data_IF_687150024074
#
_entry.id   IF_687150024074
#
_cell.length_a   1.000
_cell.length_b   1.000
_cell.length_c   1.000
_cell.angle_alpha   90.00
_cell.angle_beta   90.00
_cell.angle_gamma   90.00
#
_symmetry.space_group_name_H-M   'P 1'
#
loop_
_entity.id
_entity.type
_entity.pdbx_description
1 polymer ?
#
# COMPACT_ATOMS: atom_id res chain seq x y z
N UNK A 1 -74.21 -47.42 -9.91
CA UNK A 1 -74.14 -46.28 -9.55
C UNK A 1 -73.30 -45.11 -10.40
N UNK A 2 -73.59 -43.82 -10.39
CA UNK A 2 -73.68 -42.62 -10.65
C UNK A 2 -71.97 -42.42 -11.47
N UNK A 3 -71.91 -41.02 -12.10
CA UNK A 3 -72.13 -40.72 -13.80
C UNK A 3 -70.94 -39.97 -14.32
N UNK A 4 -70.97 -39.77 -15.61
CA UNK A 4 -70.69 -38.51 -16.14
C UNK A 4 -69.12 -38.05 -16.54
N UNK A 5 -68.45 -37.93 -17.36
CA UNK A 5 -68.20 -36.74 -18.05
C UNK A 5 -67.45 -35.47 -17.76
N UNK A 6 -66.74 -34.64 -19.08
CA UNK A 6 -65.93 -33.88 -18.85
C UNK A 6 -64.49 -34.02 -19.02
N UNK A 7 -64.87 -33.75 -20.11
CA UNK A 7 -63.18 -33.23 -20.80
C UNK A 7 -63.37 -31.73 -20.34
N UNK A 8 -62.07 -31.23 -19.59
CA UNK A 8 -61.50 -30.11 -19.85
C UNK A 8 -60.08 -30.51 -18.53
N UNK A 9 -59.27 -29.69 -19.27
CA UNK A 9 -57.56 -28.98 -19.09
C UNK A 9 -56.33 -30.02 -20.33
N UNK A 10 -56.10 -29.12 -20.67
CA UNK A 10 -55.74 -28.25 -21.41
C UNK A 10 -54.83 -28.00 -19.69
N UNK A 11 -53.12 -27.42 -20.02
CA UNK A 11 -52.50 -27.15 -18.56
C UNK A 11 -52.25 -28.55 -18.06
N UNK A 12 -50.85 -28.72 -18.28
CA UNK A 12 -49.65 -28.71 -17.72
C UNK A 12 -48.54 -28.72 -18.08
N UNK A 13 -48.35 -27.53 -18.40
CA UNK A 13 -47.00 -27.15 -18.26
C UNK A 13 -46.39 -27.20 -16.94
N UNK A 14 -45.62 -28.58 -16.60
CA UNK A 14 -43.91 -28.40 -16.10
C UNK A 14 -43.14 -28.51 -16.91
N UNK A 15 -42.89 -27.07 -17.12
CA UNK A 15 -41.73 -26.59 -17.36
C UNK A 15 -40.74 -26.83 -16.26
N UNK A 16 -39.72 -27.65 -16.41
CA UNK A 16 -38.63 -27.54 -15.03
C UNK A 16 -38.68 -26.74 -15.02
N UNK A 17 -38.78 -25.10 -14.17
CA UNK A 17 -38.61 -24.03 -13.93
C UNK A 17 -37.66 -24.59 -12.77
N UNK A 18 -36.20 -24.95 -12.98
CA UNK A 18 -34.99 -25.01 -11.53
C UNK A 18 -35.60 -23.71 -11.31
N UNK A 19 -36.55 -23.71 -9.69
CA UNK A 19 -36.28 -22.21 -9.31
C UNK A 19 -35.05 -22.43 -8.52
N UNK A 20 -34.37 -21.03 -9.38
CA UNK A 20 -33.15 -20.67 -9.03
C UNK A 20 -33.59 -19.26 -8.14
N UNK A 21 -33.50 -20.09 -6.70
CA UNK A 21 -33.64 -19.60 -5.93
C UNK A 21 -33.25 -18.20 -5.82
N UNK A 22 -33.73 -17.00 -5.39
CA UNK A 22 -32.95 -15.35 -5.74
C UNK A 22 -31.81 -15.31 -5.01
N UNK A 23 -30.93 -15.79 -5.12
CA UNK A 23 -29.67 -15.66 -4.52
C UNK A 23 -29.77 -14.48 -3.70
N UNK A 24 -29.86 -14.43 -2.62
CA UNK A 24 -30.05 -13.10 -1.60
C UNK A 24 -28.99 -12.29 -1.71
N UNK A 25 -29.40 -11.02 -2.04
CA UNK A 25 -28.83 -9.80 -2.61
C UNK A 25 -27.56 -9.72 -1.50
N UNK A 26 -27.55 -9.89 -0.50
CA UNK A 26 -26.54 -10.33 0.70
C UNK A 26 -25.25 -10.89 0.10
N UNK A 27 -25.59 -12.12 -0.65
CA UNK A 27 -25.04 -13.11 -1.63
C UNK A 27 -24.31 -12.46 -2.61
N UNK A 28 -24.83 -11.68 -3.36
CA UNK A 28 -24.19 -11.19 -4.29
C UNK A 28 -23.14 -9.81 -4.10
N UNK A 29 -23.39 -9.53 -2.97
CA UNK A 29 -22.72 -8.18 -2.37
C UNK A 29 -21.22 -8.98 -2.09
N UNK A 30 -21.76 -10.03 -1.20
CA UNK A 30 -20.07 -10.45 -0.71
C UNK A 30 -19.01 -10.93 -2.14
N UNK A 31 -20.16 -11.68 -3.00
CA UNK A 31 -18.91 -12.00 -4.30
C UNK A 31 -18.65 -11.19 -5.14
N UNK A 32 -18.94 -9.94 -5.19
CA UNK A 32 -18.41 -8.87 -5.59
C UNK A 32 -17.04 -8.40 -4.91
N UNK A 33 -17.31 -8.05 -3.67
CA UNK A 33 -16.03 -8.03 -2.05
C UNK A 33 -15.19 -9.36 -2.82
N UNK A 34 -15.24 -10.23 -3.00
CA UNK A 34 -14.14 -11.35 -3.30
C UNK A 34 -13.67 -11.28 -4.27
N UNK A 35 -14.43 -11.11 -5.49
CA UNK A 35 -13.58 -10.68 -6.95
C UNK A 35 -13.08 -9.75 -7.33
N UNK A 36 -13.41 -8.22 -6.17
CA UNK A 36 -12.27 -7.16 -6.12
C UNK A 36 -11.08 -7.61 -5.16
N UNK A 37 -11.12 -8.27 -3.96
CA UNK A 37 -10.26 -9.06 -3.01
C UNK A 37 -8.99 -9.57 -3.57
N UNK A 38 -9.89 -10.85 -4.92
CA UNK A 38 -8.78 -11.59 -5.90
C UNK A 38 -8.11 -10.82 -6.67
N UNK A 39 -9.15 -9.80 -7.46
CA UNK A 39 -8.57 -9.03 -8.32
C UNK A 39 -7.07 -8.20 -7.68
N UNK A 40 -7.28 -7.57 -6.80
CA UNK A 40 -6.28 -6.49 -5.83
C UNK A 40 -5.13 -7.67 -5.60
N UNK A 41 -4.96 -9.00 -4.94
CA UNK A 41 -4.79 -9.92 -4.29
C UNK A 41 -3.39 -9.99 -5.39
N UNK A 42 -4.31 -10.38 -6.94
CA UNK A 42 -3.46 -10.97 -8.20
C UNK A 42 -2.68 -9.45 -8.48
N UNK A 43 -2.75 -8.22 -7.99
CA UNK A 43 -1.92 -7.43 -8.40
C UNK A 43 -1.04 -6.93 -6.85
N UNK A 44 -1.15 -7.51 -6.15
CA UNK A 44 -0.13 -7.38 -4.78
C UNK A 44 1.10 -7.80 -5.60
N UNK A 45 2.73 -7.01 -5.57
CA UNK A 45 3.65 -7.35 -6.25
C UNK A 45 4.14 -7.09 -7.66
N UNK A 46 3.13 -6.64 -7.96
CA UNK A 46 2.79 -6.61 -9.68
C UNK A 46 2.94 -5.20 -10.06
N UNK A 47 2.97 -4.06 -8.65
CA UNK A 47 3.07 -3.00 -8.83
C UNK A 47 3.86 -1.80 -9.97
N UNK A 48 4.12 -2.65 -10.68
CA UNK A 48 5.40 -1.80 -12.13
C UNK A 48 4.17 -2.27 -13.42
N UNK A 49 2.98 -2.99 -13.05
CA UNK A 49 2.07 -3.08 -14.10
C UNK A 49 0.86 -2.32 -14.16
N UNK A 50 0.11 -1.68 -14.94
CA UNK A 50 -0.89 -1.42 -14.93
C UNK A 50 -2.31 -2.36 -14.20
N UNK A 51 -3.13 -0.99 -13.49
CA UNK A 51 -4.39 -2.42 -12.87
C UNK A 51 -5.61 -2.09 -13.79
N UNK A 52 -5.74 -2.71 -14.49
CA UNK A 52 -7.18 -2.99 -15.23
C UNK A 52 -8.34 -2.82 -14.98
N UNK A 53 -8.87 -1.90 -14.44
CA UNK A 53 -10.36 -1.56 -13.69
C UNK A 53 -11.28 -1.84 -14.89
N UNK A 54 -11.26 -1.84 -16.04
CA UNK A 54 -12.58 -2.21 -16.69
C UNK A 54 -12.62 -3.98 -17.00
N UNK A 55 -11.32 -4.30 -17.16
CA UNK A 55 -11.28 -5.70 -16.73
C UNK A 55 -11.85 -6.56 -15.05
N UNK A 56 -11.76 -5.57 -14.20
CA UNK A 56 -12.56 -6.54 -13.05
C UNK A 56 -14.02 -5.70 -13.06
N UNK A 57 -13.93 -4.67 -13.67
CA UNK A 57 -15.78 -4.61 -13.57
C UNK A 57 -16.27 -5.48 -14.80
N UNK A 58 -15.67 -6.27 -15.54
CA UNK A 58 -16.50 -7.21 -16.66
C UNK A 58 -16.70 -8.62 -15.06
N UNK A 59 -15.70 -8.59 -14.66
CA UNK A 59 -15.81 -9.61 -14.17
C UNK A 59 -16.75 -9.89 -12.65
N UNK A 60 -17.47 -9.14 -12.29
CA UNK A 60 -18.50 -8.65 -10.97
C UNK A 60 -19.59 -9.18 -11.97
N UNK A 61 -20.39 -10.13 -10.04
CA UNK A 61 -21.41 -10.29 -10.81
C UNK A 61 -22.85 -9.26 -10.94
N UNK A 62 -23.06 -8.54 -11.92
CA UNK A 62 -24.65 -8.04 -12.30
C UNK A 62 -24.40 -6.53 -12.27
N UNK A 63 -25.17 -5.65 -13.00
CA UNK A 63 -25.60 -4.58 -13.39
C UNK A 63 -25.89 -3.48 -12.58
N UNK A 64 -25.61 -3.59 -11.39
CA UNK A 64 -26.55 -2.86 -10.25
C UNK A 64 -25.28 -2.10 -9.55
N UNK A 65 -24.44 -2.03 -10.11
CA UNK A 65 -22.99 -1.32 -9.05
C UNK A 65 -22.81 -0.33 -10.57
N UNK A 66 -22.47 1.20 -10.09
CA UNK A 66 -21.61 1.87 -11.27
C UNK A 66 -20.22 1.63 -10.76
N UNK A 67 -19.74 1.88 -12.09
CA UNK A 67 -18.07 1.52 -12.06
C UNK A 67 -17.56 2.40 -11.05
N UNK A 68 -17.97 3.84 -11.13
CA UNK A 68 -17.70 4.63 -10.38
C UNK A 68 -18.11 4.54 -8.92
N UNK A 69 -19.05 4.11 -8.39
CA UNK A 69 -18.99 3.60 -6.45
C UNK A 69 -17.69 2.58 -6.72
N UNK A 70 -17.98 1.82 -7.29
CA UNK A 70 -16.34 0.19 -6.63
C UNK A 70 -15.36 1.36 -6.56
N UNK A 71 -14.99 2.05 -7.23
CA UNK A 71 -13.83 2.83 -7.41
C UNK A 71 -13.75 3.52 -5.83
N UNK A 72 -14.86 4.91 -6.03
CA UNK A 72 -14.57 5.15 -4.50
C UNK A 72 -14.70 4.59 -3.35
N UNK A 73 -15.40 2.90 -3.39
CA UNK A 73 -15.38 2.27 -2.39
C UNK A 73 -13.75 1.90 -2.15
N UNK A 74 -13.23 1.23 -2.88
CA UNK A 74 -11.81 0.54 -2.79
C UNK A 74 -10.87 1.93 -2.61
N UNK A 75 -10.85 3.03 -2.75
CA UNK A 75 -10.39 4.27 -2.13
C UNK A 75 -10.69 4.66 -1.12
N UNK A 76 -12.43 4.43 -0.76
CA UNK A 76 -12.37 4.94 1.00
C UNK A 76 -11.61 3.80 2.09
N UNK A 77 -11.83 2.49 1.31
CA UNK A 77 -11.24 1.34 2.03
C UNK A 77 -9.58 1.82 2.07
N UNK A 78 -8.69 2.22 1.31
CA UNK A 78 -7.26 2.50 1.42
C UNK A 78 -7.55 3.64 2.26
N UNK A 79 -8.31 4.36 2.49
CA UNK A 79 -7.89 5.98 3.10
C UNK A 79 -8.11 5.53 4.21
N UNK A 80 -9.31 4.64 4.67
CA UNK A 80 -9.38 4.03 6.12
C UNK A 80 -7.97 3.42 6.75
N UNK A 81 -6.86 2.41 5.20
CA UNK A 81 -6.61 1.28 6.13
C UNK A 81 -4.80 2.15 6.46
N UNK A 82 -5.02 3.58 5.71
CA UNK A 82 -3.52 4.40 5.60
C UNK A 82 -4.08 5.50 6.78
N UNK A 83 -5.10 5.69 7.88
CA UNK A 83 -5.70 6.62 8.86
C UNK A 83 -6.15 5.61 9.81
N UNK A 84 -6.95 5.15 10.14
CA UNK A 84 -7.74 4.60 11.59
C UNK A 84 -6.91 3.42 11.20
N UNK A 85 -6.74 2.16 10.48
CA UNK A 85 -6.56 1.29 10.62
C UNK A 85 -5.19 0.75 10.10
N UNK A 86 -4.13 2.10 10.19
CA UNK A 86 -2.58 2.20 10.60
C UNK A 86 -1.95 1.53 11.61
N UNK A 87 -2.66 1.78 12.97
CA UNK A 87 -1.66 1.44 14.23
C UNK A 87 -2.71 0.42 14.84
N UNK A 88 -3.23 0.31 14.51
CA UNK A 88 -4.73 -0.57 15.03
C UNK A 88 -5.39 -1.45 13.89
N UNK A 89 -5.43 -2.93 14.45
CA UNK A 89 -6.37 -3.89 13.82
C UNK A 89 -7.72 -4.00 14.58
N UNK A 90 -8.56 -4.40 13.47
CA UNK A 90 -10.10 -4.71 13.77
C UNK A 90 -9.82 -6.11 14.26
N UNK A 91 -10.57 -6.69 15.24
CA UNK A 91 -10.58 -7.77 15.84
C UNK A 91 -11.66 -8.17 16.13
N UNK A 92 -12.46 -8.90 15.46
CA UNK A 92 -14.05 -9.39 15.74
C UNK A 92 -13.99 -10.00 17.65
N UNK A 93 -14.69 -9.47 18.41
CA UNK A 93 -14.89 -10.00 19.74
C UNK A 93 -16.36 -9.68 20.05
N UNK A 94 -16.79 -11.29 20.29
CA UNK A 94 -18.60 -11.38 20.89
C UNK A 94 -18.41 -11.34 22.32
N UNK A 95 -19.54 -10.50 22.74
CA UNK A 95 -19.69 -10.12 23.93
C UNK A 95 -21.34 -10.00 24.47
N UNK A 96 -21.67 -11.09 25.04
CA UNK A 96 -23.18 -11.11 25.55
C UNK A 96 -24.24 -11.35 24.20
N UNK A 97 -23.59 -12.42 23.56
CA UNK A 97 -23.87 -12.92 22.27
C UNK A 97 -24.03 -11.93 20.89
N UNK A 98 -23.19 -10.53 21.07
CA UNK A 98 -23.61 -9.84 20.34
C UNK A 98 -21.68 -9.70 19.54
N UNK A 99 -21.73 -9.72 18.53
CA UNK A 99 -20.64 -9.22 17.71
C UNK A 99 -20.22 -8.22 17.73
N UNK A 100 -19.03 -7.97 18.01
CA UNK A 100 -18.54 -6.80 18.01
C UNK A 100 -17.04 -6.50 17.13
N UNK A 101 -16.48 -5.54 16.43
CA UNK A 101 -15.45 -5.19 15.97
C UNK A 101 -14.74 -4.68 17.58
N UNK A 102 -13.54 -4.91 18.08
CA UNK A 102 -12.39 -3.80 18.92
C UNK A 102 -11.22 -4.18 18.15
N UNK A 103 -10.40 -2.64 18.45
CA UNK A 103 -9.34 -2.40 18.01
C UNK A 103 -8.20 -3.22 19.23
N UNK A 104 -7.01 -3.50 18.22
CA UNK A 104 -5.92 -3.97 18.92
C UNK A 104 -4.96 -3.51 18.41
N UNK A 105 -3.89 -2.71 19.42
CA UNK A 105 -2.84 -2.27 18.91
C UNK A 105 -2.22 -3.33 17.99
N UNK A 106 -1.30 -2.56 16.73
CA UNK A 106 -0.81 -3.70 15.80
C UNK A 106 0.87 -4.17 16.47
N UNK A 107 0.86 -5.17 16.98
CA UNK A 107 2.15 -5.29 17.85
C UNK A 107 3.03 -5.11 16.57
N UNK A 108 3.10 -5.76 15.31
CA UNK A 108 3.74 -5.72 14.00
C UNK A 108 4.55 -4.91 14.03
N UNK A 109 3.94 -3.13 14.23
CA UNK A 109 3.54 -2.02 13.75
C UNK A 109 4.48 -1.14 14.95
N UNK A 110 4.09 -1.77 16.12
CA UNK A 110 4.23 -1.23 18.12
C UNK A 110 5.86 -1.72 18.15
N UNK A 111 6.67 -3.26 17.57
CA UNK A 111 7.78 -3.83 18.00
C UNK A 111 8.55 -3.60 16.65
N UNK A 112 8.49 -2.92 15.78
CA UNK A 112 9.43 -2.34 14.77
C UNK A 112 10.20 -0.76 15.64
N UNK A 113 9.10 -0.41 16.68
CA UNK A 113 9.85 0.59 17.35
C UNK A 113 10.02 -0.22 18.97
N UNK A 114 10.86 -1.54 19.20
CA UNK A 114 11.45 -1.96 20.05
C UNK A 114 13.30 -1.88 20.17
N UNK A 115 13.68 -0.72 19.06
CA UNK A 115 14.62 -0.42 19.48
C UNK A 115 15.11 1.09 20.49
N UNK A 116 15.31 1.33 21.66
CA UNK A 116 14.91 2.04 22.18
C UNK A 116 15.49 3.81 22.31
N UNK A 117 14.34 4.22 22.80
CA UNK A 117 14.46 6.01 22.61
C UNK A 117 14.31 6.89 21.24
N UNK A 118 13.40 6.85 20.48
CA UNK A 118 13.21 7.77 19.82
C UNK A 118 11.14 7.75 19.75
N UNK A 119 11.08 9.13 20.79
CA UNK A 119 9.69 10.09 20.94
C UNK A 119 8.69 10.07 19.58
N UNK A 120 7.86 10.14 19.95
CA UNK A 120 6.76 10.71 18.54
C UNK A 120 7.30 12.36 18.11
N UNK A 121 8.29 12.61 18.47
CA UNK A 121 8.65 14.05 17.87
C UNK A 121 9.22 13.63 16.86
N UNK A 122 8.61 14.61 15.81
CA UNK A 122 8.88 14.81 14.61
C UNK A 122 10.07 15.39 14.09
N UNK A 123 11.07 14.60 13.57
CA UNK A 123 12.49 14.83 13.70
C UNK A 123 12.62 15.87 12.20
N UNK A 124 13.30 16.88 12.74
CA UNK A 124 13.28 17.73 11.49
C UNK A 124 15.02 17.82 10.62
N UNK A 125 14.81 17.65 9.74
CA UNK A 125 16.48 17.76 9.02
C UNK A 125 15.94 18.78 8.18
N UNK A 126 17.41 19.78 7.84
CA UNK A 126 17.27 20.85 6.92
C UNK A 126 18.17 20.39 5.76
N UNK A 127 17.96 20.57 4.66
CA UNK A 127 18.45 19.85 3.47
C UNK A 127 19.32 21.43 2.68
N UNK A 128 20.18 21.28 2.19
CA UNK A 128 20.55 22.25 1.09
C UNK A 128 20.20 22.04 0.23
N UNK A 129 19.95 22.83 -1.08
CA UNK A 129 19.70 22.25 -2.25
C UNK A 129 20.47 21.20 -3.11
N UNK A 130 21.96 21.42 -2.36
CA UNK A 130 22.89 20.68 -3.00
C UNK A 130 23.13 19.51 -2.93
N UNK A 131 22.90 18.74 -1.46
CA UNK A 131 23.16 17.99 -0.51
C UNK A 131 21.56 16.76 -1.15
N UNK A 132 20.47 17.38 -1.80
CA UNK A 132 19.61 16.55 -2.47
C UNK A 132 20.60 15.91 -3.92
N UNK A 133 21.02 17.02 -4.32
CA UNK A 133 21.76 16.20 -6.04
C UNK A 133 22.88 15.21 -5.22
N UNK A 134 23.36 15.16 -4.37
CA UNK A 134 24.20 14.38 -4.14
C UNK A 134 23.54 13.63 -3.44
N UNK A 135 22.35 13.64 -2.63
CA UNK A 135 22.00 12.10 -2.46
C UNK A 135 20.93 11.06 -3.55
N UNK A 136 20.61 12.56 -4.60
CA UNK A 136 19.92 11.98 -5.49
C UNK A 136 20.92 10.63 -6.42
N UNK A 137 22.37 11.65 -6.94
CA UNK A 137 23.61 10.55 -7.11
C UNK A 137 23.80 9.13 -6.60
N UNK A 138 23.86 9.30 -4.96
CA UNK A 138 24.28 7.98 -4.10
C UNK A 138 23.44 7.21 -4.17
N UNK A 139 21.80 7.43 -4.17
CA UNK A 139 21.03 6.25 -4.50
C UNK A 139 21.18 5.51 -5.80
N UNK A 140 21.33 6.56 -6.91
CA UNK A 140 21.41 6.04 -8.14
C UNK A 140 22.54 5.69 -8.48
N UNK A 141 23.46 5.71 -7.82
CA UNK A 141 24.78 4.39 -7.88
C UNK A 141 25.02 3.51 -7.19
N UNK A 142 24.15 3.63 -5.68
CA UNK A 142 23.65 2.37 -4.77
C UNK A 142 22.88 1.53 -5.68
N UNK A 143 21.93 2.10 -6.23
CA UNK A 143 20.64 1.10 -7.25
C UNK A 143 20.86 0.15 -8.40
N UNK A 144 21.73 0.96 -9.28
CA UNK A 144 22.46 0.74 -10.37
C UNK A 144 23.59 0.09 -10.56
N UNK A 145 24.52 1.35 -10.28
CA UNK A 145 25.71 0.88 -10.58
C UNK A 145 26.53 0.08 -9.65
N UNK A 146 26.16 -0.03 -8.02
CA UNK A 146 27.09 -0.88 -7.13
C UNK A 146 26.07 -1.80 -7.24
N UNK A 147 25.04 -2.02 -7.66
CA UNK A 147 23.78 -3.04 -7.45
C UNK A 147 23.36 -3.21 -5.74
N UNK A 148 23.82 -2.49 -4.81
CA UNK A 148 23.34 -2.82 -3.15
C UNK A 148 24.74 -2.83 -2.61
N UNK A 149 25.86 -2.70 -3.31
CA UNK A 149 27.19 -2.83 -2.31
C UNK A 149 27.61 -1.47 -1.86
N UNK A 150 27.40 -1.25 -0.72
CA UNK A 150 28.29 -0.52 0.29
C UNK A 150 29.72 0.29 -0.24
N UNK A 151 29.28 1.82 0.10
CA UNK A 151 30.08 2.35 -0.11
C UNK A 151 31.68 2.22 0.94
N UNK A 152 33.19 2.12 0.14
CA UNK A 152 34.07 2.11 0.81
C UNK A 152 34.56 3.27 1.36
N UNK A 153 34.42 3.98 2.00
CA UNK A 153 34.60 5.18 2.76
C UNK A 153 36.43 5.79 2.99
N UNK A 154 37.43 4.07 2.92
CA UNK A 154 38.66 4.71 2.98
C UNK A 154 39.07 4.65 2.21
N UNK A 155 38.40 4.49 0.45
CA UNK A 155 38.83 4.55 -0.82
C UNK A 155 38.76 6.88 -0.79
N UNK A 156 40.18 7.42 -0.60
CA UNK A 156 39.91 8.43 -1.12
C UNK A 156 40.01 9.63 -2.75
N UNK A 157 39.17 8.28 -3.21
CA UNK A 157 39.49 8.28 -5.00
C UNK A 157 38.65 8.89 -5.44
N UNK A 158 37.56 9.50 -5.08
CA UNK A 158 36.53 10.24 -6.15
C UNK A 158 35.46 11.40 -5.27
N UNK A 159 35.19 11.85 -6.03
CA UNK A 159 33.86 13.33 -5.41
C UNK A 159 33.22 12.63 -4.98
N UNK A 160 32.43 11.66 -5.49
CA UNK A 160 31.29 10.67 -4.79
C UNK A 160 31.24 10.31 -3.68
N UNK A 161 33.03 10.05 -3.31
CA UNK A 161 32.92 9.22 -1.75
C UNK A 161 33.43 10.48 -1.19
N UNK A 162 34.29 11.36 -1.50
CA UNK A 162 34.09 12.91 -0.31
C UNK A 162 32.89 13.20 -0.40
N UNK A 163 32.06 13.09 -1.28
CA UNK A 163 30.38 13.74 -1.11
C UNK A 163 29.68 12.76 0.04
N UNK A 164 29.48 11.69 -0.06
CA UNK A 164 29.07 10.76 0.72
C UNK A 164 29.63 10.89 2.30
N UNK A 165 30.76 10.69 2.59
CA UNK A 165 31.48 11.11 3.66
C UNK A 165 31.36 12.29 4.19
N UNK A 166 30.86 13.52 3.61
CA UNK A 166 30.09 14.87 4.32
C UNK A 166 28.88 14.98 4.57
N UNK A 167 27.63 14.42 3.94
CA UNK A 167 26.75 13.78 3.64
C UNK A 167 26.56 12.44 5.39
N UNK A 168 27.15 11.82 4.91
CA UNK A 168 27.18 10.97 6.69
C UNK A 168 27.95 11.74 7.87
N UNK A 169 28.52 12.31 7.71
CA UNK A 169 29.40 13.58 9.00
C UNK A 169 27.58 14.36 8.83
N UNK A 170 27.27 14.82 8.33
CA UNK A 170 26.12 16.26 8.51
C UNK A 170 24.84 15.25 8.95
N UNK A 171 24.57 14.38 8.50
CA UNK A 171 23.12 13.52 8.21
C UNK A 171 23.40 11.88 8.71
N UNK A 172 23.91 12.00 9.26
CA UNK A 172 24.01 10.63 9.80
C UNK A 172 22.82 9.27 9.69
N UNK A 173 21.80 9.79 10.05
CA UNK A 173 20.63 9.06 9.95
C UNK A 173 20.08 8.61 8.32
N UNK A 174 21.03 9.37 7.66
CA UNK A 174 21.04 8.87 6.23
C UNK A 174 21.07 7.70 5.58
N UNK A 175 22.53 7.12 6.76
CA UNK A 175 23.77 6.28 6.47
C UNK A 175 23.84 5.24 7.76
N UNK A 176 24.03 3.90 7.33
CA UNK A 176 24.11 3.23 8.12
C UNK A 176 25.86 2.14 8.23
N UNK A 177 26.26 1.76 8.78
CA UNK A 177 27.54 1.11 8.61
C UNK A 177 27.62 -0.46 8.84
N UNK A 178 27.48 -1.27 8.21
CA UNK A 178 28.01 -2.68 7.82
C UNK A 178 28.87 -3.47 8.14
N UNK A 179 28.78 -4.46 9.23
CA UNK A 179 30.49 -4.65 10.02
C UNK A 179 31.69 -5.00 8.98
N UNK A 180 31.60 -4.91 7.40
CA UNK A 180 32.57 -4.73 6.44
C UNK A 180 33.45 -3.25 7.02
N UNK A 181 33.09 -2.28 7.50
CA UNK A 181 33.43 -0.74 7.44
C UNK A 181 32.56 -0.36 6.40
N UNK A 182 31.77 -0.65 5.42
CA UNK A 182 30.89 -0.31 4.30
C UNK A 182 30.15 0.84 4.90
N UNK A 183 29.56 1.73 3.79
CA UNK A 183 28.22 3.03 4.41
C UNK A 183 27.40 2.16 3.41
N UNK A 184 26.51 2.09 3.97
CA UNK A 184 24.74 2.31 3.01
C UNK A 184 24.28 3.23 3.50
N UNK A 185 23.49 3.50 2.58
CA UNK A 185 21.74 4.72 2.63
C UNK A 185 21.48 3.92 3.37
N UNK A 186 20.81 4.47 4.48
CA UNK A 186 19.90 4.30 5.20
C UNK A 186 18.38 4.04 4.70
N UNK A 187 17.42 3.39 5.60
CA UNK A 187 15.53 3.45 4.71
C UNK A 187 15.14 4.91 4.04
N UNK A 188 15.46 5.79 5.39
CA UNK A 188 15.33 6.96 4.80
C UNK A 188 15.86 7.72 3.74
N UNK A 189 17.20 7.65 3.89
CA UNK A 189 17.90 8.26 2.43
C UNK A 189 17.94 7.46 1.47
N UNK A 190 17.63 6.08 1.37
CA UNK A 190 16.77 5.50 -0.19
C UNK A 190 15.57 5.80 -0.59
N UNK A 191 14.63 6.05 1.12
CA UNK A 191 12.81 6.73 0.75
C UNK A 191 13.37 7.83 -0.02
N UNK A 192 14.31 9.12 0.48
CA UNK A 192 14.15 10.40 0.20
C UNK A 192 15.06 10.56 -0.88
N UNK A 193 15.77 9.58 -1.33
CA UNK A 193 16.60 10.15 -2.61
C UNK A 193 15.46 9.75 -4.22
N UNK A 194 14.70 8.70 -3.65
CA UNK A 194 14.19 7.91 -4.61
C UNK A 194 13.04 9.21 -4.56
N UNK A 195 12.63 9.75 -3.46
CA UNK A 195 11.47 10.64 -3.74
C UNK A 195 11.73 12.09 -4.37
N UNK A 196 13.09 12.99 -3.88
CA UNK A 196 13.68 13.34 -4.65
C UNK A 196 13.68 13.61 -6.20
N UNK A 197 14.02 12.24 -6.67
CA UNK A 197 14.63 11.85 -8.52
C UNK A 197 13.24 11.79 -8.80
N UNK A 198 12.08 11.39 -8.09
CA UNK A 198 10.60 11.51 -8.71
C UNK A 198 10.20 12.95 -8.80
N UNK A 199 10.83 13.59 -7.99
CA UNK A 199 10.26 15.17 -7.90
C UNK A 199 10.67 16.20 -8.86
N UNK A 200 12.13 15.92 -9.19
CA UNK A 200 13.29 16.37 -10.24
C UNK A 200 12.78 15.91 -11.61
N UNK A 201 12.14 14.56 -11.78
CA UNK A 201 11.56 13.99 -13.02
C UNK A 201 10.76 14.57 -13.56
N UNK A 202 9.47 15.32 -12.30
CA UNK A 202 8.56 15.58 -12.67
C UNK A 202 8.47 17.24 -12.92
N UNK A 203 9.43 17.72 -12.65
CA UNK A 203 9.56 19.19 -12.53
C UNK A 203 8.92 20.33 -11.69
N UNK A 204 8.97 19.45 -10.21
CA UNK A 204 7.96 19.51 -9.47
C UNK A 204 8.72 20.42 -8.08
N UNK A 205 8.29 22.09 -7.89
CA UNK A 205 9.07 22.23 -6.91
C UNK A 205 8.53 21.64 -5.17
N UNK A 206 9.46 21.19 -4.61
CA UNK A 206 9.11 21.38 -3.16
C UNK A 206 10.27 21.59 -1.86
N UNK A 207 9.22 21.99 -1.33
CA UNK A 207 9.91 22.62 0.43
C UNK A 207 10.10 21.81 1.33
N UNK A 208 9.13 21.00 1.64
CA UNK A 208 8.97 19.82 2.83
C UNK A 208 8.89 18.61 2.11
N UNK A 209 9.39 17.54 2.54
CA UNK A 209 8.92 15.92 2.06
C UNK A 209 8.99 15.30 3.73
N UNK A 210 7.71 14.73 3.81
CA UNK A 210 7.66 13.54 4.86
C UNK A 210 8.05 12.28 4.89
N UNK A 211 8.94 11.66 5.39
CA UNK A 211 9.21 10.19 5.66
C UNK A 211 9.13 9.81 6.86
N UNK A 212 7.94 8.76 7.46
CA UNK A 212 8.00 7.98 8.17
C UNK A 212 7.88 9.19 9.15
N UNK A 213 8.68 9.22 10.51
CA UNK A 213 8.88 10.85 11.48
C UNK A 213 9.84 11.91 11.17
N UNK A 214 10.33 11.49 9.59
CA UNK A 214 10.88 12.94 9.35
C UNK A 214 10.77 13.81 8.75
N UNK A 215 10.76 14.82 9.30
CA UNK A 215 10.15 16.33 7.99
C UNK A 215 11.40 16.99 7.87
N UNK A 216 11.64 16.76 6.39
CA UNK A 216 12.66 17.43 5.63
C UNK A 216 12.32 18.73 4.82
N UNK A 217 13.33 19.49 5.40
CA UNK A 217 13.25 21.15 4.75
C UNK A 217 13.80 21.03 4.21
N UNK A 218 13.50 21.62 2.49
CA UNK A 218 14.77 22.16 1.31
C UNK A 218 15.12 23.66 1.81
N UNK A 219 16.23 24.30 1.85
CA UNK A 219 16.83 25.07 1.99
C UNK A 219 17.41 25.55 1.19
#
# INVERSE_FOLDING_TARGET
>A
MQPDSYSKLLNDNKTVKTLKSPISSKKKIIEVFNVIIDALNAYKGNYHKKFNFEKLITQLPGSIIESGDIIKIILKFQELFHTTFKDYELIPKKINNTLYFTTKANPSRIEENKDENIKDEIIEIRLAKNDLNILNDIVYMFKHVNRGKGFNLALNNSDLINNIKTLNKIYPEMFYVNGNNLVYPSKLGLELGETINSYFKCNRIFEVIMIDNYKIRVL
#
